data_IF_177365781135
#
_entry.id   IF_177365781135
#
_cell.length_a   1.000
_cell.length_b   1.000
_cell.length_c   1.000
_cell.angle_alpha   90.00
_cell.angle_beta   90.00
_cell.angle_gamma   90.00
#
_symmetry.space_group_name_H-M   'P 1'
#
loop_
_entity.id
_entity.type
_entity.pdbx_description
1 polymer ?
#
# COMPACT_ATOMS: atom_id res chain seq x y z
N UNK A 1 -4.86 -46.14 -21.96
CA UNK A 1 -4.19 -44.96 -21.67
C UNK A 1 -4.94 -43.88 -22.02
N UNK A 2 -5.49 -43.12 -20.84
CA UNK A 2 -6.33 -42.57 -21.10
C UNK A 2 -5.93 -40.56 -21.30
N UNK A 3 -5.60 -40.27 -22.20
CA UNK A 3 -4.61 -38.50 -22.36
C UNK A 3 -5.69 -37.74 -21.30
N UNK A 4 -4.91 -37.14 -20.48
CA UNK A 4 -4.86 -36.19 -19.51
C UNK A 4 -5.15 -34.75 -19.79
N UNK A 5 -5.91 -34.70 -21.05
CA UNK A 5 -6.53 -32.97 -21.52
C UNK A 5 -8.17 -32.65 -20.81
N UNK A 6 -8.26 -32.87 -19.60
CA UNK A 6 -9.42 -32.19 -19.17
C UNK A 6 -9.49 -31.78 -17.91
N UNK A 7 -7.89 -32.00 -17.35
CA UNK A 7 -7.84 -31.11 -16.31
C UNK A 7 -7.81 -29.49 -15.97
N UNK A 8 -8.24 -28.31 -17.19
CA UNK A 8 -8.09 -26.96 -17.15
C UNK A 8 -9.08 -26.21 -17.47
N UNK A 9 -9.84 -26.61 -17.39
CA UNK A 9 -11.27 -26.16 -18.14
C UNK A 9 -11.94 -25.13 -17.24
N UNK A 10 -11.67 -24.03 -17.60
CA UNK A 10 -12.15 -22.89 -16.54
C UNK A 10 -13.88 -23.21 -16.54
N UNK A 11 -14.40 -23.36 -15.10
CA UNK A 11 -15.92 -23.44 -14.99
C UNK A 11 -16.66 -22.04 -15.31
N UNK A 12 -16.94 -21.34 -16.82
CA UNK A 12 -17.63 -20.66 -16.51
C UNK A 12 -18.97 -20.07 -16.25
N UNK A 13 -19.18 -18.98 -15.52
CA UNK A 13 -20.40 -18.56 -15.18
C UNK A 13 -21.07 -18.86 -16.39
N UNK A 14 -22.60 -18.92 -16.31
CA UNK A 14 -23.48 -19.11 -17.02
C UNK A 14 -23.72 -17.64 -18.14
N UNK A 15 -23.65 -17.94 -19.31
CA UNK A 15 -24.09 -17.00 -20.82
C UNK A 15 -25.42 -16.27 -20.32
N UNK A 16 -25.60 -15.39 -20.59
CA UNK A 16 -26.83 -14.92 -20.34
C UNK A 16 -27.44 -13.55 -21.10
N UNK A 17 -28.52 -13.60 -21.67
CA UNK A 17 -28.78 -12.33 -22.00
C UNK A 17 -28.28 -10.98 -21.32
N UNK A 18 -28.12 -10.07 -22.44
CA UNK A 18 -28.45 -8.74 -22.42
C UNK A 18 -28.95 -8.15 -21.25
N UNK A 19 -30.06 -8.33 -20.74
CA UNK A 19 -31.34 -7.66 -20.18
C UNK A 19 -31.00 -8.92 -18.70
N UNK A 20 -30.75 -9.82 -18.35
CA UNK A 20 -30.37 -10.26 -17.68
C UNK A 20 -28.70 -10.12 -16.92
N UNK A 21 -28.12 -9.90 -17.85
CA UNK A 21 -26.80 -9.63 -17.44
C UNK A 21 -26.61 -7.99 -16.98
N UNK A 22 -27.57 -6.67 -17.57
CA UNK A 22 -27.74 -6.14 -16.91
C UNK A 22 -28.53 -5.57 -15.47
N UNK A 23 -29.46 -6.50 -15.00
CA UNK A 23 -30.26 -6.86 -14.04
C UNK A 23 -29.16 -7.35 -12.96
N UNK A 24 -28.57 -8.48 -13.28
CA UNK A 24 -27.65 -8.97 -12.20
C UNK A 24 -26.70 -7.20 -11.93
N UNK A 25 -26.07 -6.94 -12.71
CA UNK A 25 -25.18 -5.70 -12.72
C UNK A 25 -25.75 -4.13 -11.65
N UNK A 26 -26.84 -4.46 -11.96
CA UNK A 26 -27.68 -3.45 -11.33
C UNK A 26 -27.47 -3.39 -9.32
N UNK A 27 -27.73 -5.04 -9.13
CA UNK A 27 -28.02 -5.69 -8.26
C UNK A 27 -26.62 -5.72 -7.21
N UNK A 28 -25.44 -6.08 -7.94
CA UNK A 28 -23.82 -5.66 -7.59
C UNK A 28 -23.66 -4.15 -7.45
N UNK A 29 -24.22 -3.32 -8.28
CA UNK A 29 -23.93 -1.97 -7.92
C UNK A 29 -24.86 -1.34 -6.75
N UNK A 30 -25.63 -1.99 -6.57
CA UNK A 30 -26.25 -1.52 -5.11
C UNK A 30 -25.47 -1.97 -4.17
N UNK A 31 -24.71 -3.06 -3.44
CA UNK A 31 -23.84 -3.32 -3.06
C UNK A 31 -22.76 -2.69 -3.02
N UNK A 32 -21.84 -2.43 -3.90
CA UNK A 32 -21.12 -1.12 -4.64
C UNK A 32 -20.93 -0.03 -4.10
N UNK A 33 -22.38 0.51 -3.77
CA UNK A 33 -22.67 1.86 -3.52
C UNK A 33 -22.95 2.01 -1.76
N UNK A 34 -23.37 0.89 -1.32
CA UNK A 34 -23.13 0.63 0.01
C UNK A 34 -21.82 0.33 0.97
N UNK A 35 -20.78 -0.18 -0.26
CA UNK A 35 -19.20 -0.41 0.37
C UNK A 35 -18.85 0.99 0.30
N UNK A 36 -19.15 1.73 -0.71
CA UNK A 36 -18.47 3.22 -0.80
C UNK A 36 -19.30 3.71 0.52
N UNK A 37 -20.40 4.14 0.97
CA UNK A 37 -20.74 4.77 2.11
C UNK A 37 -20.09 3.72 3.16
N UNK A 38 -19.80 2.90 3.22
CA UNK A 38 -19.08 2.31 4.31
C UNK A 38 -17.19 3.01 4.84
N UNK A 39 -17.00 2.95 3.42
CA UNK A 39 -15.87 3.29 3.45
C UNK A 39 -15.45 4.67 3.50
N UNK A 40 -16.65 5.81 3.40
CA UNK A 40 -16.47 6.91 3.42
C UNK A 40 -17.16 7.26 4.92
N UNK A 41 -17.63 6.44 5.81
CA UNK A 41 -18.05 6.25 7.24
C UNK A 41 -16.68 5.93 7.96
N UNK A 42 -16.05 4.77 7.56
CA UNK A 42 -14.32 4.39 8.09
C UNK A 42 -13.78 5.34 8.52
N UNK A 43 -13.44 6.08 7.06
CA UNK A 43 -12.71 7.26 6.87
C UNK A 43 -13.36 8.51 8.01
N UNK A 44 -14.42 8.85 8.25
CA UNK A 44 -14.90 9.83 9.06
C UNK A 44 -14.58 9.03 10.22
N UNK A 45 -14.53 7.76 11.14
CA UNK A 45 -14.24 7.61 12.31
C UNK A 45 -12.30 8.17 12.33
N UNK A 46 -12.11 7.60 11.45
CA UNK A 46 -9.80 7.35 11.62
C UNK A 46 -10.09 9.27 11.81
N UNK A 47 -10.74 9.99 11.26
CA UNK A 47 -10.33 11.72 11.45
C UNK A 47 -10.71 11.80 13.12
N UNK A 48 -11.81 11.04 13.89
CA UNK A 48 -12.36 11.22 15.08
C UNK A 48 -11.49 10.54 16.15
N UNK A 49 -10.43 9.72 15.28
CA UNK A 49 -9.10 8.65 16.75
C UNK A 49 -8.63 9.72 17.30
N UNK A 50 -8.33 9.48 18.92
CA UNK A 50 -6.88 10.23 19.29
C UNK A 50 -5.77 10.35 18.33
N UNK A 51 -5.41 11.75 18.52
CA UNK A 51 -4.04 11.19 18.33
C UNK A 51 -2.51 11.01 19.62
N UNK A 52 -1.25 10.47 19.04
CA UNK A 52 -0.19 9.85 20.07
C UNK A 52 0.86 10.76 19.54
N UNK A 53 0.86 11.43 20.75
CA UNK A 53 2.04 12.23 20.84
C UNK A 53 3.42 11.86 20.24
N UNK A 54 4.44 12.31 19.18
CA UNK A 54 5.82 11.51 19.17
C UNK A 54 6.74 12.53 19.61
N UNK A 55 6.93 11.67 21.02
CA UNK A 55 8.06 12.42 22.29
C UNK A 55 9.47 12.38 21.40
N UNK A 56 9.98 11.43 20.47
CA UNK A 56 11.21 11.49 20.67
C UNK A 56 11.34 12.18 18.64
N UNK A 57 12.63 12.11 18.71
CA UNK A 57 13.12 13.02 17.86
C UNK A 57 13.18 12.14 16.49
N UNK A 58 12.93 11.06 15.96
CA UNK A 58 13.26 10.03 14.54
C UNK A 58 14.52 10.53 13.64
N UNK A 59 15.30 9.71 13.33
CA UNK A 59 16.49 10.41 13.02
C UNK A 59 16.63 9.16 11.80
N UNK A 60 16.60 10.06 10.09
CA UNK A 60 17.16 9.41 8.98
C UNK A 60 17.73 9.48 8.15
N UNK A 61 18.35 8.96 7.23
CA UNK A 61 19.50 9.73 6.18
C UNK A 61 18.54 9.46 4.78
N UNK A 62 18.48 10.38 4.20
CA UNK A 62 18.31 11.12 3.10
C UNK A 62 19.41 11.58 2.30
N UNK A 63 19.24 11.32 0.87
CA UNK A 63 20.12 11.14 -0.48
C UNK A 63 20.97 12.83 0.12
N UNK A 64 21.04 13.70 0.99
CA UNK A 64 21.36 15.01 1.53
C UNK A 64 21.85 14.93 2.65
N UNK A 65 21.68 13.18 3.63
CA UNK A 65 22.49 13.87 4.34
C UNK A 65 21.01 12.90 6.07
N UNK A 66 21.54 13.57 7.10
CA UNK A 66 20.71 13.30 8.25
C UNK A 66 19.36 14.24 7.94
N UNK A 67 18.61 13.45 8.69
CA UNK A 67 16.96 14.67 8.68
C UNK A 67 16.60 13.82 9.87
N UNK A 68 15.59 14.97 10.23
CA UNK A 68 14.91 14.15 11.07
C UNK A 68 13.11 14.19 10.65
N UNK A 69 12.51 13.51 11.76
CA UNK A 69 10.83 12.91 11.70
C UNK A 69 9.84 14.53 10.93
N UNK A 70 10.69 15.23 11.75
CA UNK A 70 9.64 17.05 11.04
C UNK A 70 10.60 17.36 9.79
N UNK A 71 11.59 16.87 9.39
CA UNK A 71 11.80 17.48 8.11
C UNK A 71 11.28 16.39 6.86
N UNK A 72 10.80 15.38 7.38
CA UNK A 72 10.26 14.42 6.07
C UNK A 72 8.66 14.97 6.16
N UNK A 73 8.17 16.09 6.74
CA UNK A 73 6.86 16.73 6.07
C UNK A 73 7.52 18.22 5.02
N UNK A 74 8.21 18.10 4.54
CA UNK A 74 8.66 18.75 3.88
C UNK A 74 8.03 20.51 3.86
N UNK A 75 8.13 21.07 4.63
CA UNK A 75 7.13 21.99 5.55
C UNK A 75 5.40 22.20 5.33
N UNK A 76 5.04 20.94 5.18
CA UNK A 76 3.96 20.34 5.31
C UNK A 76 3.09 19.90 6.02
N UNK A 77 1.98 20.09 6.93
CA UNK A 77 1.20 19.85 8.39
C UNK A 77 0.93 18.63 8.20
N UNK A 78 0.50 17.25 7.10
CA UNK A 78 0.39 16.40 6.82
C UNK A 78 1.29 15.24 6.65
N UNK A 79 1.91 13.61 7.25
CA UNK A 79 3.11 12.95 6.73
C UNK A 79 2.44 11.71 6.30
N UNK A 80 2.79 10.73 5.33
CA UNK A 80 2.50 9.55 5.15
C UNK A 80 4.07 9.01 4.88
N UNK A 81 4.49 8.01 5.95
CA UNK A 81 5.42 7.20 6.00
C UNK A 81 4.80 5.55 5.65
N UNK A 82 5.35 5.15 4.37
CA UNK A 82 5.02 4.16 4.21
C UNK A 82 6.54 3.02 4.67
N UNK A 83 6.46 2.08 5.39
CA UNK A 83 7.43 1.38 6.03
C UNK A 83 7.88 0.25 5.01
N UNK A 84 8.77 0.14 4.00
CA UNK A 84 8.84 -0.79 2.92
C UNK A 84 10.13 -1.78 3.78
N UNK A 85 9.58 -2.86 3.24
CA UNK A 85 10.14 -4.27 3.67
C UNK A 85 11.61 -4.02 2.23
N UNK A 86 12.55 -3.52 1.94
CA UNK A 86 14.02 -3.29 1.40
C UNK A 86 14.82 -3.18 1.96
N UNK A 87 15.89 -3.99 2.75
CA UNK A 87 16.91 -4.31 3.89
C UNK A 87 17.77 -5.47 3.36
N UNK A 88 18.97 -5.51 4.17
CA UNK A 88 19.75 -6.76 4.12
C UNK A 88 18.89 -7.83 4.54
N UNK A 89 19.21 -9.25 4.15
CA UNK A 89 18.00 -10.18 4.34
C UNK A 89 17.13 -10.35 3.78
N UNK A 90 16.43 -9.26 3.21
CA UNK A 90 14.89 -9.52 2.40
C UNK A 90 15.94 -10.10 1.22
N UNK A 91 14.35 -11.06 0.69
CA UNK A 91 14.46 -11.73 -0.28
C UNK A 91 14.55 -11.09 -1.35
N UNK A 92 15.76 -11.26 -2.28
CA UNK A 92 16.03 -10.32 -3.75
C UNK A 92 16.49 -9.05 -3.73
N UNK A 93 17.48 -8.93 -2.12
CA UNK A 93 18.47 -8.06 -1.93
C UNK A 93 19.49 -7.87 -2.62
N UNK A 94 20.22 -7.02 -2.92
CA UNK A 94 20.19 -5.01 -3.13
C UNK A 94 18.91 -5.45 -4.05
N UNK A 95 18.63 -6.08 -4.94
CA UNK A 95 17.90 -5.84 -6.17
C UNK A 95 16.89 -5.41 -6.48
N UNK A 96 15.64 -5.68 -6.17
CA UNK A 96 14.38 -5.43 -5.47
C UNK A 96 14.34 -5.44 -4.07
N UNK A 97 12.80 -4.86 -3.40
CA UNK A 97 12.28 -4.49 -2.41
C UNK A 97 11.01 -5.85 -2.87
N UNK A 98 10.79 -6.16 -1.77
CA UNK A 98 9.34 -7.29 -1.37
C UNK A 98 8.50 -6.99 -2.50
N UNK A 99 7.78 -7.92 -3.03
CA UNK A 99 7.10 -8.10 -4.25
C UNK A 99 5.99 -6.89 -3.76
N UNK A 100 5.13 -7.25 -2.23
CA UNK A 100 3.95 -6.26 -2.25
C UNK A 100 4.43 -4.52 -1.88
N UNK A 101 5.73 -4.46 -1.55
CA UNK A 101 6.10 -3.38 -1.52
C UNK A 101 6.88 -2.37 -2.80
N UNK A 102 7.02 -3.29 -3.71
CA UNK A 102 7.54 -2.99 -4.76
C UNK A 102 6.10 -2.47 -6.16
N UNK A 103 4.89 -3.66 -5.48
CA UNK A 103 3.88 -3.71 -6.24
C UNK A 103 3.17 -2.23 -5.72
N UNK A 104 3.19 -1.67 -4.52
CA UNK A 104 2.61 -0.83 -3.56
C UNK A 104 3.70 0.72 -4.18
N UNK A 105 4.56 0.78 -4.41
CA UNK A 105 5.39 1.70 -5.35
C UNK A 105 5.50 1.96 -6.01
N UNK A 106 5.12 1.05 -7.60
CA UNK A 106 4.49 1.41 -8.81
C UNK A 106 2.92 2.14 -8.62
N UNK A 107 2.66 1.71 -7.72
CA UNK A 107 1.58 2.33 -7.92
C UNK A 107 1.02 3.89 -6.92
N UNK A 108 2.16 4.57 -6.75
CA UNK A 108 2.03 5.96 -5.76
C UNK A 108 1.63 6.48 -6.84
N UNK A 109 0.37 7.29 -6.61
CA UNK A 109 0.08 8.44 -8.21
C UNK A 109 0.93 9.70 -7.62
N UNK A 110 0.52 10.35 -8.80
CA UNK A 110 1.27 11.72 -8.99
C UNK A 110 1.28 12.59 -7.57
N UNK A 111 2.70 13.40 -7.07
CA UNK A 111 2.55 13.50 -5.37
C UNK A 111 1.85 15.21 -5.43
N UNK A 112 1.78 15.32 -6.55
CA UNK A 112 0.56 16.82 -6.15
C UNK A 112 -0.26 17.18 -5.90
N UNK A 113 -0.95 15.91 -6.29
CA UNK A 113 -2.26 15.75 -5.36
C UNK A 113 -2.11 15.63 -3.86
N UNK A 114 -1.20 15.00 -3.29
CA UNK A 114 -1.14 14.94 -2.15
C UNK A 114 -0.31 16.23 -1.44
N UNK A 115 0.31 16.72 -2.14
CA UNK A 115 0.92 18.25 -2.14
C UNK A 115 -0.28 19.43 -1.94
N UNK A 116 -0.87 19.42 -2.75
CA UNK A 116 -1.85 20.45 -2.86
C UNK A 116 -2.98 20.36 -1.84
N UNK A 117 -3.25 19.42 -1.12
CA UNK A 117 -3.56 18.82 0.24
C UNK A 117 -3.03 19.09 1.94
N UNK A 118 -1.46 19.35 1.63
CA UNK A 118 -0.47 19.81 2.69
C UNK A 118 0.13 18.48 3.03
N UNK A 119 -0.11 17.59 2.11
CA UNK A 119 0.52 16.09 2.58
C UNK A 119 1.93 15.98 2.04
N UNK A 120 2.64 15.00 2.71
CA UNK A 120 3.67 14.48 2.47
C UNK A 120 3.69 13.47 2.15
N UNK A 121 3.85 12.12 1.02
CA UNK A 121 4.02 10.76 1.03
C UNK A 121 5.98 10.83 0.99
N UNK A 122 6.32 9.65 1.95
CA UNK A 122 7.57 9.58 2.35
C UNK A 122 7.93 7.71 2.25
N UNK A 123 8.79 7.22 1.80
CA UNK A 123 8.71 5.72 2.22
C UNK A 123 10.18 5.89 3.22
N UNK A 124 9.91 4.95 3.85
CA UNK A 124 11.42 4.12 4.81
C UNK A 124 11.73 2.96 4.98
N UNK A 125 12.60 2.80 4.90
CA UNK A 125 13.55 1.79 4.87
C UNK A 125 14.73 1.25 5.48
N UNK A 126 15.44 0.60 6.14
CA UNK A 126 16.94 -0.33 6.70
C UNK A 126 17.61 -0.25 5.55
N UNK A 127 17.28 -0.36 4.16
CA UNK A 127 18.33 0.25 2.90
C UNK A 127 19.16 0.98 3.05
N UNK A 128 20.31 1.02 3.19
CA UNK A 128 21.69 2.24 2.51
C UNK A 128 20.86 3.22 1.37
N UNK A 129 21.19 4.75 1.42
CA UNK A 129 20.70 5.64 0.53
C UNK A 129 20.79 5.21 -0.54
N UNK A 130 22.87 4.40 -0.63
CA UNK A 130 23.05 4.11 -2.18
C UNK A 130 22.21 3.31 -3.10
N UNK A 131 21.57 2.34 -2.37
CA UNK A 131 20.50 1.05 -2.72
C UNK A 131 19.53 1.06 -3.07
N UNK A 132 19.21 2.41 -2.22
CA UNK A 132 17.66 3.28 -2.24
C UNK A 132 17.56 3.90 -3.60
N UNK A 133 18.63 4.71 -3.99
CA UNK A 133 18.88 5.50 -4.72
C UNK A 133 18.78 4.94 -6.33
N UNK A 134 19.57 3.47 -6.14
CA UNK A 134 19.60 2.59 -7.56
C UNK A 134 18.39 2.46 -7.74
N UNK A 135 17.37 1.65 -6.85
CA UNK A 135 16.29 0.80 -6.87
C UNK A 135 15.41 1.68 -7.61
N UNK A 136 15.05 3.15 -7.03
CA UNK A 136 14.47 4.06 -7.63
C UNK A 136 14.79 4.58 -8.91
N UNK A 137 16.27 5.09 -9.08
CA UNK A 137 16.29 5.31 -10.86
C UNK A 137 15.91 4.17 -11.21
N UNK A 138 16.19 2.91 -11.27
CA UNK A 138 15.84 1.80 -11.85
C UNK A 138 14.31 1.45 -12.34
N UNK A 139 13.45 2.07 -11.35
CA UNK A 139 12.23 1.88 -11.40
C UNK A 139 11.04 2.99 -11.81
N UNK A 140 12.47 4.40 -11.86
CA UNK A 140 11.37 5.20 -12.35
C UNK A 140 10.50 5.81 -11.04
N UNK A 141 10.65 5.75 -10.09
CA UNK A 141 10.30 6.52 -8.60
C UNK A 141 10.47 7.62 -8.15
N UNK A 142 9.50 8.05 -7.84
CA UNK A 142 9.81 10.08 -7.55
C UNK A 142 9.49 10.15 -6.19
N UNK A 143 8.88 9.16 -5.07
CA UNK A 143 8.44 9.03 -3.95
C UNK A 143 10.36 9.44 -3.08
N UNK A 144 10.10 10.73 -2.21
CA UNK A 144 10.81 10.58 -1.42
C UNK A 144 10.96 9.04 -0.23
N UNK A 145 12.01 8.61 -0.22
CA UNK A 145 12.79 7.38 0.06
C UNK A 145 13.60 7.55 1.32
N UNK A 146 13.83 7.25 2.73
CA UNK A 146 14.57 7.36 3.88
C UNK A 146 15.19 6.16 4.20
N UNK A 147 16.22 6.52 4.42
CA UNK A 147 17.08 4.95 5.40
C UNK A 147 16.97 5.54 6.77
N UNK A 148 15.93 4.74 7.50
CA UNK A 148 15.66 4.55 9.09
C UNK A 148 17.09 3.75 9.48
N UNK A 149 17.60 5.12 10.82
CA UNK A 149 18.76 4.63 11.18
C UNK A 149 18.88 4.42 12.81
N UNK A 150 17.42 4.63 13.38
CA UNK A 150 17.11 4.44 14.69
C UNK A 150 15.98 3.37 15.02
N UNK A 151 15.66 3.40 16.04
CA UNK A 151 14.26 2.34 16.26
C UNK A 151 13.05 3.34 16.41
N UNK A 152 12.52 4.02 15.10
CA UNK A 152 11.43 4.17 14.58
C UNK A 152 11.02 3.08 14.40
N UNK A 153 11.05 2.11 13.54
CA UNK A 153 10.29 0.55 13.87
C UNK A 153 9.22 0.37 14.93
N UNK A 154 10.37 0.00 15.95
CA UNK A 154 9.68 -0.42 17.13
C UNK A 154 9.02 0.72 17.94
N UNK A 155 9.18 1.84 17.59
CA UNK A 155 8.66 3.11 18.49
C UNK A 155 7.20 3.25 17.47
N UNK A 156 7.02 2.64 16.46
CA UNK A 156 5.46 3.07 15.59
C UNK A 156 5.06 1.37 15.29
N UNK A 157 5.24 0.20 16.29
CA UNK A 157 4.94 -1.18 15.82
C UNK A 157 4.96 -1.78 14.53
N UNK A 158 6.53 -1.50 13.74
CA UNK A 158 6.46 -1.72 12.09
C UNK A 158 7.67 -2.66 12.39
N UNK A 159 7.44 -3.60 13.07
CA UNK A 159 8.29 -4.73 13.41
C UNK A 159 8.25 -5.76 12.54
N UNK A 160 6.65 -6.23 12.04
CA UNK A 160 6.36 -6.96 10.60
C UNK A 160 6.82 -6.15 9.50
N UNK A 161 7.45 -5.58 9.47
CA UNK A 161 8.54 -4.98 7.69
C UNK A 161 7.26 -4.30 7.20
N UNK A 162 6.16 -3.83 6.90
CA UNK A 162 5.53 -2.55 6.28
C UNK A 162 4.19 -2.39 6.75
N UNK A 163 4.04 -1.16 6.13
CA UNK A 163 2.80 -0.50 6.94
C UNK A 163 2.51 1.41 6.57
N UNK A 164 1.37 1.46 6.35
CA UNK A 164 1.37 3.22 6.40
C UNK A 164 1.23 3.79 7.88
N UNK A 165 2.38 4.40 8.28
CA UNK A 165 1.64 5.30 8.92
C UNK A 165 1.69 6.96 8.57
N UNK A 166 0.27 7.23 9.52
CA UNK A 166 0.34 8.57 9.48
C UNK A 166 0.19 9.56 10.39
N UNK A 167 0.80 11.20 9.96
CA UNK A 167 1.20 12.16 11.22
C UNK A 167 0.58 13.51 10.86
N UNK A 168 0.28 14.04 11.96
CA UNK A 168 0.04 15.48 11.62
C UNK A 168 1.36 16.00 12.82
N UNK A 169 1.55 17.14 12.10
CA UNK A 169 2.44 18.17 12.95
C UNK A 169 1.62 19.69 13.44
N UNK A 170 1.73 20.08 14.56
CA UNK A 170 1.47 21.89 14.64
C UNK A 170 2.90 22.22 15.43
N UNK A 171 3.41 23.06 14.73
CA UNK A 171 4.73 23.77 14.80
C UNK A 171 5.38 22.97 14.54
N UNK A 172 6.18 22.65 15.51
CA UNK A 172 7.36 21.48 15.71
C UNK A 172 6.89 20.14 16.53
N UNK A 173 5.42 19.68 17.02
CA UNK A 173 4.88 19.59 17.31
C UNK A 173 4.92 17.77 16.30
N UNK A 174 5.15 16.65 16.50
CA UNK A 174 4.46 15.76 15.78
C UNK A 174 3.59 14.72 16.76
N UNK A 175 2.12 14.39 16.00
CA UNK A 175 1.40 13.31 16.70
C UNK A 175 1.26 12.61 14.94
N UNK A 176 0.94 10.91 16.03
CA UNK A 176 0.49 10.22 15.35
C UNK A 176 -1.02 10.05 14.86
N UNK A 177 -1.44 9.79 13.54
CA UNK A 177 -2.67 9.72 13.75
C UNK A 177 -3.45 8.58 13.33
N UNK A 178 -2.69 7.46 12.79
CA UNK A 178 -3.17 6.20 12.04
C UNK A 178 -2.42 5.07 11.97
N UNK A 179 -2.78 4.13 11.64
CA UNK A 179 -1.71 3.13 10.85
C UNK A 179 -2.75 2.12 10.65
N UNK A 180 -2.13 1.61 9.36
CA UNK A 180 -2.70 0.35 9.14
C UNK A 180 -1.53 -0.50 7.84
N UNK A 181 -1.17 -1.62 7.94
CA UNK A 181 -0.60 -2.84 7.51
C UNK A 181 -1.44 -3.82 6.66
N UNK A 182 -0.73 -5.29 6.54
CA UNK A 182 -1.15 -6.11 6.31
C UNK A 182 -1.92 -5.35 5.23
N UNK A 183 -3.08 -7.05 5.13
CA UNK A 183 -4.24 -6.58 4.39
C UNK A 183 -5.04 -5.45 4.02
N UNK A 184 -4.99 -4.98 5.33
CA UNK A 184 -5.65 -3.47 5.47
C UNK A 184 -5.05 -2.37 4.76
N UNK A 185 -3.32 -2.14 3.98
CA UNK A 185 -2.57 -1.74 3.39
C UNK A 185 -3.15 -2.12 2.03
N UNK A 186 -3.82 -2.98 1.62
CA UNK A 186 -3.88 -3.16 -0.23
C UNK A 186 -4.97 -2.16 -0.13
N UNK A 187 -6.08 -1.78 0.31
CA UNK A 187 -6.92 -0.49 0.43
C UNK A 187 -6.25 0.68 -0.55
N UNK A 188 -4.85 0.87 -0.21
CA UNK A 188 -3.96 1.92 -0.80
C UNK A 188 -3.31 1.76 -2.40
N UNK A 189 -3.73 0.65 -2.95
CA UNK A 189 -3.48 -0.14 -4.27
C UNK A 189 -4.32 0.01 -5.05
N UNK A 190 -4.44 0.71 -5.84
CA UNK A 190 -5.23 0.60 -7.50
C UNK A 190 -5.00 -0.69 -8.03
N UNK A 191 -3.59 -1.45 -8.31
CA UNK A 191 -3.91 -2.95 -9.34
C UNK A 191 -5.14 -3.58 -8.30
N UNK A 192 -4.66 -3.70 -7.16
CA UNK A 192 -6.05 -4.81 -6.42
C UNK A 192 -7.30 -4.58 -6.44
N UNK A 193 -7.70 -3.09 -6.77
CA UNK A 193 -8.62 -2.58 -7.00
C UNK A 193 -9.33 -3.21 -8.34
N UNK A 194 -8.32 -3.09 -9.27
CA UNK A 194 -8.30 -3.44 -11.21
C UNK A 194 -8.74 -4.82 -11.59
N UNK A 195 -7.86 -5.37 -10.17
CA UNK A 195 -7.83 -7.05 -10.70
C UNK A 195 -9.32 -7.18 -9.85
N UNK A 196 -9.72 -7.02 -9.27
CA UNK A 196 -11.12 -7.46 -8.66
C UNK A 196 -11.97 -7.40 -9.16
N UNK A 197 -12.11 -6.10 -10.61
CA UNK A 197 -13.04 -6.03 -11.53
C UNK A 197 -12.81 -7.08 -12.51
N UNK A 198 -12.02 -7.86 -12.48
CA UNK A 198 -11.83 -8.70 -13.63
C UNK A 198 -12.61 -10.32 -13.47
N UNK A 199 -12.67 -10.79 -14.74
CA UNK A 199 -13.34 -11.83 -14.64
C UNK A 199 -12.43 -13.49 -13.40
N UNK A 200 -11.23 -13.24 -13.64
CA UNK A 200 -9.93 -14.03 -12.68
C UNK A 200 -9.91 -13.63 -11.83
N UNK A 201 -10.21 -12.44 -11.20
CA UNK A 201 -9.61 -11.99 -9.77
C UNK A 201 -8.30 -11.90 -9.58
N UNK A 202 -7.66 -11.58 -8.51
CA UNK A 202 -6.14 -11.39 -7.98
C UNK A 202 -5.59 -12.36 -8.51
N UNK A 203 -6.17 -13.46 -8.43
CA UNK A 203 -5.46 -14.96 -9.41
C UNK A 203 -4.47 -15.41 -7.74
N UNK A 204 -4.94 -14.49 -6.52
CA UNK A 204 -3.95 -15.37 -5.33
C UNK A 204 -4.62 -16.46 -4.21
N UNK A 205 -4.21 -17.34 -3.73
CA UNK A 205 -4.74 -18.39 -3.38
C UNK A 205 -5.61 -18.49 -1.80
N UNK A 206 -5.93 -17.44 -1.57
CA UNK A 206 -6.91 -17.03 -0.43
C UNK A 206 -8.24 -15.95 -0.80
N UNK A 207 -8.36 -16.37 -2.53
CA UNK A 207 -9.21 -15.91 -2.92
C UNK A 207 -10.43 -17.13 -2.81
N UNK A 208 -11.89 -16.66 -2.79
CA UNK A 208 -13.01 -17.23 -3.27
C UNK A 208 -12.84 -17.60 -4.67
N UNK A 209 -12.38 -18.38 -4.97
CA UNK A 209 -12.53 -18.57 -6.76
C UNK A 209 -13.17 -19.57 -7.09
N UNK A 210 -14.03 -19.70 -8.41
CA UNK A 210 -14.64 -20.66 -8.71
C UNK A 210 -13.30 -22.09 -9.33
N UNK A 211 -14.05 -22.67 -9.05
CA UNK A 211 -12.69 -24.14 -9.23
C UNK A 211 -12.15 -24.20 -10.90
N UNK A 212 -10.78 -24.09 -11.16
CA UNK A 212 -9.94 -23.83 -11.76
C UNK A 212 -9.82 -22.63 -12.50
N UNK A 213 -10.12 -21.37 -12.04
CA UNK A 213 -9.58 -20.52 -12.03
C UNK A 213 -8.05 -20.65 -11.63
N UNK A 214 -7.21 -19.70 -11.86
CA UNK A 214 -5.52 -19.56 -11.70
C UNK A 214 -5.63 -18.85 -10.45
N UNK A 215 -4.50 -19.78 -9.65
CA UNK A 215 -3.90 -19.09 -8.56
C UNK A 215 -2.51 -19.01 -8.59
N UNK A 216 -1.77 -17.80 -8.01
CA UNK A 216 -0.58 -17.42 -7.85
C UNK A 216 -0.49 -17.75 -6.33
N UNK A 217 0.63 -18.03 -6.08
CA UNK A 217 1.51 -18.08 -5.12
C UNK A 217 2.25 -16.48 -4.90
N UNK A 218 1.97 -15.59 -3.83
CA UNK A 218 2.38 -13.64 -3.71
C UNK A 218 4.06 -14.13 -4.11
#
# INVERSE_FOLDING_TARGET
MATSEDSHKLRTPSVVSPQAWEAARQQLLVKEKALMRSRDALAAERRRMPWMAVEKNYQFEGPRGKVSLLDLFEGRRQLIIYRAFFEPGVFGWPEHACRGCSLGADQVSHLAHLKARDTTLAYASRAPQKDIQRLKVRMGWQMPWYTITDGFDGGFGVEEYHGHNAFIRDGEQVFRTYFINVRGDEAMGTVWSYLDMTALGRQETWEDSPPGYPQTRP
#
